data_IF_036437796144
#
_entry.id   IF_036437796144
#
_cell.length_a   1.000
_cell.length_b   1.000
_cell.length_c   1.000
_cell.angle_alpha   90.00
_cell.angle_beta   90.00
_cell.angle_gamma   90.00
#
_symmetry.space_group_name_H-M   'P 1'
#
loop_
_entity.id
_entity.type
_entity.pdbx_description
1 polymer ?
#
# COMPACT_ATOMS: atom_id res chain seq x y z
N UNK A 1 29.88 -2.88 -6.64
CA UNK A 1 28.54 -2.74 -5.95
C UNK A 1 27.93 -3.30 -4.73
N UNK A 2 27.97 -2.23 -3.75
CA UNK A 2 27.78 -2.96 -2.29
C UNK A 2 26.20 -2.55 -1.92
N UNK A 3 25.88 -4.00 -1.10
CA UNK A 3 24.43 -3.80 -1.24
C UNK A 3 24.28 -3.74 0.60
N UNK A 4 23.13 -2.63 0.84
CA UNK A 4 22.94 -2.21 2.48
C UNK A 4 21.92 -2.81 2.84
N UNK A 5 21.83 -3.55 4.03
CA UNK A 5 20.91 -3.91 4.49
C UNK A 5 20.02 -3.39 5.84
N UNK A 6 18.72 -3.54 6.41
CA UNK A 6 18.46 -2.99 7.24
C UNK A 6 17.54 -4.17 7.63
N UNK A 7 17.13 -4.47 8.91
CA UNK A 7 16.10 -4.83 9.52
C UNK A 7 15.61 -4.63 10.63
N UNK A 8 14.24 -4.64 10.08
CA UNK A 8 12.92 -3.74 10.77
C UNK A 8 12.20 -4.95 12.03
N UNK A 9 12.46 -4.51 13.22
CA UNK A 9 11.03 -5.11 14.18
C UNK A 9 10.42 -4.15 14.92
N UNK A 10 9.11 -4.71 14.62
CA UNK A 10 7.71 -3.70 15.46
C UNK A 10 8.26 -3.93 16.75
N UNK A 11 7.98 -2.91 17.63
CA UNK A 11 7.87 -2.81 18.85
C UNK A 11 7.17 -3.64 19.83
N UNK A 12 7.26 -4.00 21.34
CA UNK A 12 6.03 -4.88 21.97
C UNK A 12 5.00 -4.09 21.80
N UNK A 13 3.80 -4.89 21.34
CA UNK A 13 2.54 -4.65 21.32
C UNK A 13 2.08 -3.97 19.89
N UNK A 14 3.31 -3.81 18.64
CA UNK A 14 2.98 -3.47 17.29
C UNK A 14 2.94 -5.00 16.43
N UNK A 15 2.59 -4.77 15.14
CA UNK A 15 3.07 -5.90 14.28
C UNK A 15 3.10 -5.41 12.98
N UNK A 16 3.63 -5.89 11.94
CA UNK A 16 3.58 -5.61 10.46
C UNK A 16 2.05 -5.93 9.87
N UNK A 17 1.23 -4.96 9.46
CA UNK A 17 -0.04 -4.90 8.37
C UNK A 17 0.66 -4.80 6.79
N UNK A 18 0.56 -6.08 6.33
CA UNK A 18 0.92 -6.01 5.15
C UNK A 18 -0.27 -5.77 3.98
N UNK A 19 -0.10 -4.61 2.99
CA UNK A 19 -1.75 -4.94 2.18
C UNK A 19 -0.75 -4.91 1.03
N UNK A 20 -1.41 -5.94 0.06
CA UNK A 20 -1.21 -6.19 -1.40
C UNK A 20 -2.47 -5.46 -2.21
N UNK A 21 -2.06 -4.76 -2.90
CA UNK A 21 -2.59 -4.19 -3.86
C UNK A 21 -2.59 -4.53 -5.41
N UNK A 22 -3.51 -4.77 -5.80
CA UNK A 22 -3.15 -4.88 -7.55
C UNK A 22 -4.23 -3.98 -8.37
N UNK A 23 -3.68 -2.81 -8.68
CA UNK A 23 -4.14 -1.67 -10.06
C UNK A 23 -4.48 -2.18 -10.97
N UNK A 24 -5.71 -1.95 -11.88
CA UNK A 24 -5.66 -2.02 -13.02
C UNK A 24 -6.34 -0.67 -13.95
N UNK A 25 -5.83 -0.21 -14.77
CA UNK A 25 -5.88 0.84 -15.51
C UNK A 25 -7.10 0.28 -16.46
N UNK A 26 -8.12 0.69 -16.16
CA UNK A 26 -9.38 0.73 -17.04
C UNK A 26 -9.83 1.21 -18.86
N UNK A 27 -8.90 2.44 -18.62
CA UNK A 27 -9.10 3.88 -19.49
C UNK A 27 -7.98 3.88 -20.60
N UNK A 28 -7.93 3.40 -21.52
CA UNK A 28 -6.85 3.21 -21.93
C UNK A 28 -6.31 4.35 -22.94
N UNK A 29 -6.86 5.53 -22.61
CA UNK A 29 -6.76 6.97 -23.08
C UNK A 29 -6.23 7.99 -21.96
N UNK A 30 -6.07 7.65 -20.34
CA UNK A 30 -5.56 7.93 -19.55
C UNK A 30 -4.30 7.74 -18.58
N UNK A 31 -3.72 8.14 -18.10
CA UNK A 31 -2.69 7.68 -16.84
C UNK A 31 -2.91 7.33 -16.54
N UNK A 32 -3.16 6.48 -15.13
CA UNK A 32 -3.06 6.59 -13.38
C UNK A 32 -2.14 6.50 -13.39
N UNK A 33 -1.42 7.46 -11.76
CA UNK A 33 -0.83 7.51 -11.05
C UNK A 33 -0.67 6.75 -9.45
N UNK A 34 0.14 6.54 -9.35
CA UNK A 34 -0.13 5.53 -7.74
C UNK A 34 1.12 6.31 -7.41
N UNK A 35 0.92 6.43 -6.04
CA UNK A 35 1.94 6.81 -4.84
C UNK A 35 1.45 6.43 -3.77
N UNK A 36 2.77 5.13 -3.24
CA UNK A 36 2.52 4.69 -1.99
C UNK A 36 2.78 6.19 -0.74
N UNK A 37 2.93 6.88 -1.01
CA UNK A 37 2.56 8.09 0.32
C UNK A 37 1.08 8.47 0.08
N UNK A 38 0.37 8.29 -1.00
CA UNK A 38 -0.83 8.82 -1.31
C UNK A 38 -2.25 7.36 -0.26
N UNK A 39 -1.36 6.50 0.11
CA UNK A 39 -2.21 4.90 0.44
C UNK A 39 -1.68 5.13 2.35
N UNK A 40 -3.28 5.18 2.85
CA UNK A 40 -3.38 5.22 4.33
C UNK A 40 -4.25 3.74 4.52
N UNK A 41 -4.50 3.29 6.24
CA UNK A 41 -5.07 2.50 6.16
C UNK A 41 -5.57 3.38 7.85
N UNK A 42 -7.08 2.91 7.45
CA UNK A 42 -7.77 3.39 8.54
C UNK A 42 -8.65 2.40 9.33
N UNK A 43 -7.86 2.74 10.63
CA UNK A 43 -8.79 1.61 11.85
C UNK A 43 -9.79 1.60 11.85
N UNK A 44 -10.68 0.54 12.74
CA UNK A 44 -11.65 0.70 13.21
C UNK A 44 -12.32 2.06 14.20
N UNK A 45 -11.25 2.35 14.87
CA UNK A 45 -11.31 3.24 15.48
C UNK A 45 -10.78 4.66 14.81
N UNK A 46 -11.12 5.02 13.52
CA UNK A 46 -10.75 5.57 12.53
C UNK A 46 -9.82 6.37 12.82
N UNK A 47 -8.75 5.94 13.05
CA UNK A 47 -7.15 6.27 12.84
C UNK A 47 -6.26 5.98 11.85
N UNK A 48 -6.11 6.95 11.23
CA UNK A 48 -5.49 6.89 9.87
C UNK A 48 -3.75 6.89 9.73
N UNK A 49 -3.39 5.61 9.61
CA UNK A 49 -1.96 5.06 9.21
C UNK A 49 -1.29 5.24 8.15
N UNK A 50 -0.32 6.00 7.96
CA UNK A 50 0.07 6.14 6.75
C UNK A 50 1.15 4.45 6.38
N UNK A 51 1.64 4.51 4.81
CA UNK A 51 2.97 3.38 5.20
C UNK A 51 4.05 3.48 5.29
N UNK A 52 4.41 2.76 6.58
CA UNK A 52 5.81 2.85 6.66
C UNK A 52 7.06 2.64 5.79
N UNK A 53 6.72 1.87 4.98
CA UNK A 53 7.52 1.07 3.58
C UNK A 53 6.68 0.83 2.70
N UNK A 54 7.03 0.17 1.40
CA UNK A 54 6.30 -1.13 0.49
C UNK A 54 6.96 -1.12 -1.13
N UNK A 55 6.83 -1.68 -1.41
CA UNK A 55 7.29 -2.21 -2.88
C UNK A 55 6.66 -1.83 -4.02
N UNK A 56 7.10 -1.20 -5.58
CA UNK A 56 6.16 -1.49 -6.43
C UNK A 56 6.43 -2.22 -7.40
N UNK A 57 5.60 -2.99 -8.10
CA UNK A 57 6.09 -3.98 -9.58
C UNK A 57 5.05 -4.19 -10.63
N UNK A 58 5.47 -4.04 -11.57
CA UNK A 58 4.49 -4.15 -13.03
C UNK A 58 5.57 -4.09 -14.04
N UNK A 59 5.22 -4.30 -15.14
CA UNK A 59 5.72 -3.91 -16.55
C UNK A 59 5.32 -2.42 -16.87
N UNK A 60 6.48 -1.78 -17.79
CA UNK A 60 6.41 -0.42 -18.19
C UNK A 60 6.22 0.66 -17.52
N UNK A 61 6.37 0.00 -16.11
CA UNK A 61 6.64 1.01 -14.71
C UNK A 61 7.84 2.54 -15.38
N UNK A 62 7.38 3.93 -15.52
CA UNK A 62 8.21 4.54 -15.33
C UNK A 62 8.32 5.06 -13.65
N UNK A 63 9.67 4.88 -12.74
CA UNK A 63 9.50 5.42 -11.86
C UNK A 63 10.06 6.63 -11.80
N UNK A 64 9.07 7.81 -11.59
CA UNK A 64 9.15 9.34 -10.76
C UNK A 64 9.07 8.76 -9.18
N UNK A 65 10.55 9.60 -9.05
CA UNK A 65 10.51 9.57 -7.29
C UNK A 65 9.68 9.69 -6.38
N UNK A 66 8.60 9.52 -6.79
CA UNK A 66 7.34 9.76 -5.77
C UNK A 66 6.22 8.81 -6.15
N UNK A 67 5.92 8.41 -7.75
CA UNK A 67 5.15 7.77 -8.33
C UNK A 67 5.15 6.90 -9.29
N UNK A 68 4.04 6.59 -9.56
CA UNK A 68 4.36 5.23 -10.27
C UNK A 68 3.34 5.34 -11.75
N UNK A 69 3.55 5.80 -12.84
CA UNK A 69 2.40 5.85 -13.97
C UNK A 69 1.81 4.42 -14.26
N UNK A 70 0.95 4.13 -14.88
CA UNK A 70 0.77 3.00 -15.16
C UNK A 70 -0.26 3.04 -16.59
N UNK A 71 -0.15 2.19 -17.68
CA UNK A 71 -0.43 2.43 -18.82
C UNK A 71 -1.72 1.05 -18.81
N UNK A 72 -2.36 1.19 -19.53
CA UNK A 72 -3.40 0.18 -19.64
C UNK A 72 -3.13 -1.38 -20.02
N UNK A 73 -1.79 -2.10 -20.05
CA UNK A 73 -1.77 -3.06 -20.60
C UNK A 73 -0.94 -3.82 -19.78
N UNK A 74 -0.83 -3.71 -18.73
CA UNK A 74 -0.33 -4.23 -16.93
C UNK A 74 -0.37 -3.70 -16.42
N UNK A 75 -1.39 -4.90 -15.35
CA UNK A 75 -1.68 -4.46 -13.63
C UNK A 75 -0.19 -4.19 -12.87
N UNK A 76 -0.42 -3.27 -12.18
CA UNK A 76 0.61 -2.35 -11.08
C UNK A 76 0.10 -3.64 -9.80
N UNK A 77 1.08 -4.15 -9.67
CA UNK A 77 1.29 -4.01 -7.80
C UNK A 77 1.82 -3.55 -6.87
N UNK A 78 1.48 -3.53 -5.95
CA UNK A 78 1.35 -2.57 -5.01
C UNK A 78 2.06 -3.48 -3.40
N UNK A 79 2.75 -3.45 -2.67
CA UNK A 79 2.65 -4.09 -1.23
C UNK A 79 3.31 -3.00 -0.50
N UNK A 80 2.48 -2.60 0.30
CA UNK A 80 2.72 -1.66 1.33
C UNK A 80 2.58 -2.22 2.55
N UNK A 81 3.38 -1.76 3.83
CA UNK A 81 3.79 -2.32 5.04
C UNK A 81 3.35 -1.21 5.79
N UNK A 82 2.55 -0.89 7.09
CA UNK A 82 2.00 -0.68 7.98
C UNK A 82 2.15 -1.26 9.13
N UNK A 83 2.88 -0.27 10.39
CA UNK A 83 3.14 -0.83 11.55
C UNK A 83 1.90 -0.59 12.46
N UNK A 84 0.86 -1.04 13.06
CA UNK A 84 -0.27 -1.15 13.75
C UNK A 84 0.12 -2.01 15.09
N UNK A 85 -1.10 -1.72 15.75
CA UNK A 85 -0.79 -2.37 17.42
C UNK A 85 -1.69 -3.61 17.10
N UNK A 86 -1.16 -4.65 18.30
CA UNK A 86 -1.47 -6.41 17.62
C UNK A 86 -2.99 -6.56 17.83
N UNK A 87 -3.66 -5.78 18.75
CA UNK A 87 -5.31 -5.95 19.06
C UNK A 87 -6.26 -5.28 17.77
N UNK A 88 -5.55 -4.53 16.97
CA UNK A 88 -5.63 -4.02 15.58
C UNK A 88 -6.50 -4.98 14.85
N UNK A 89 -5.45 -6.24 15.01
CA UNK A 89 -5.16 -7.24 13.60
C UNK A 89 -6.77 -7.81 13.37
N UNK A 90 -7.06 -8.06 14.45
CA UNK A 90 -8.91 -9.07 14.28
C UNK A 90 -9.85 -7.99 13.99
N UNK A 91 -9.40 -6.50 13.93
CA UNK A 91 -10.57 -5.23 13.59
C UNK A 91 -10.11 -5.07 12.11
N UNK A 92 -10.98 -4.84 11.57
CA UNK A 92 -11.77 -4.42 9.95
C UNK A 92 -10.99 -2.88 10.04
N UNK A 93 -10.11 -3.00 8.77
CA UNK A 93 -9.58 -1.74 8.27
C UNK A 93 -10.24 -1.47 7.02
N UNK A 94 -10.22 0.22 6.42
CA UNK A 94 -10.32 0.62 5.42
C UNK A 94 -9.02 0.87 4.74
N UNK A 95 -9.16 0.57 3.65
CA UNK A 95 -7.97 0.99 2.89
C UNK A 95 -8.40 2.26 2.13
N UNK A 96 -7.12 3.57 1.81
CA UNK A 96 -8.13 4.68 1.96
C UNK A 96 -6.84 5.03 0.42
N UNK A 97 -7.58 5.61 -0.59
CA UNK A 97 -6.73 6.03 -2.01
C UNK A 97 -7.03 7.71 -1.75
N UNK A 98 -6.61 8.52 -2.16
CA UNK A 98 -7.17 10.10 -2.56
C UNK A 98 -8.49 10.55 -2.98
N UNK A 99 -8.80 9.23 -4.32
CA UNK A 99 -9.98 9.50 -5.17
C UNK A 99 -10.59 8.65 -5.30
N UNK A 100 -10.24 7.39 -4.25
CA UNK A 100 -11.13 6.11 -4.22
C UNK A 100 -11.95 6.00 -3.30
N UNK A 101 -13.34 5.69 -3.19
CA UNK A 101 -14.09 4.82 -2.10
C UNK A 101 -13.09 4.23 -1.22
N UNK A 102 -13.06 4.14 0.00
CA UNK A 102 -13.23 3.49 1.15
C UNK A 102 -12.85 1.86 0.56
N UNK A 103 -12.46 1.27 1.23
CA UNK A 103 -12.32 -0.10 0.44
C UNK A 103 -11.87 -1.07 1.86
N UNK A 104 -12.96 -2.00 2.64
CA UNK A 104 -13.18 -2.13 3.84
C UNK A 104 -12.93 -3.93 3.43
N UNK A 105 -12.01 -3.92 4.54
CA UNK A 105 -11.06 -5.42 4.66
C UNK A 105 -10.78 -5.63 5.86
N UNK A 106 -10.27 -6.79 5.83
CA UNK A 106 -9.86 -7.97 7.44
C UNK A 106 -9.00 -9.04 6.98
N UNK A 107 -8.07 -8.64 8.19
CA UNK A 107 -6.87 -9.40 7.83
C UNK A 107 -7.26 -11.17 8.16
N UNK A 108 -7.19 -12.27 7.16
CA UNK A 108 -7.69 -12.80 7.19
C UNK A 108 -6.72 -14.12 7.71
N UNK A 109 -7.23 -15.45 8.09
CA UNK A 109 -6.51 -16.29 8.33
C UNK A 109 -5.91 -16.75 7.24
#
# INVERSE_FOLDING_TARGET
MTVGTRQYTPKSGYTFLIVDATFQNLNPDETTRVSSSEVAVITAADETITAAGGGMQGKDINVGYEFVAMSVKDPLSLSLVFIVEKDTIDHAFKLHFQEVPLIPFSVGE
#
